data_IF_896499406428
#
_entry.id   IF_896499406428
#
_cell.length_a   1.000
_cell.length_b   1.000
_cell.length_c   1.000
_cell.angle_alpha   90.00
_cell.angle_beta   90.00
_cell.angle_gamma   90.00
#
_symmetry.space_group_name_H-M   'P 1'
#
loop_
_entity.id
_entity.type
_entity.pdbx_description
1 polymer ?
#
# COMPACT_ATOMS: atom_id res chain seq x y z
N UNK A 1 13.02 -6.64 16.14
CA UNK A 1 12.22 -5.47 16.17
C UNK A 1 12.77 -4.92 18.17
N UNK A 2 14.35 -4.61 17.84
CA UNK A 2 14.77 -3.36 18.96
C UNK A 2 14.84 -1.98 18.51
N UNK A 3 14.13 -1.43 19.59
CA UNK A 3 14.20 -0.33 19.70
C UNK A 3 15.93 0.06 20.01
N UNK A 4 16.42 0.82 18.93
CA UNK A 4 17.84 1.42 19.14
C UNK A 4 17.31 2.61 20.08
N UNK A 5 17.69 2.05 21.25
CA UNK A 5 17.97 3.77 22.18
C UNK A 5 18.56 4.75 21.47
N UNK A 6 17.77 5.55 21.46
CA UNK A 6 18.40 7.34 21.23
C UNK A 6 18.82 8.03 22.14
N UNK A 7 18.78 7.47 23.55
CA UNK A 7 19.59 8.15 24.61
C UNK A 7 20.91 7.07 25.23
N UNK A 8 21.82 6.17 24.47
CA UNK A 8 22.70 5.91 25.32
C UNK A 8 23.41 7.26 25.24
N UNK A 9 24.08 7.24 26.17
CA UNK A 9 25.39 8.34 26.72
C UNK A 9 26.61 8.22 25.87
N UNK A 10 27.20 9.17 25.05
CA UNK A 10 28.15 8.76 23.93
C UNK A 10 29.38 8.30 24.65
N UNK A 11 29.52 6.68 23.87
CA UNK A 11 29.83 5.79 23.88
C UNK A 11 30.25 4.89 25.03
N UNK A 12 29.75 3.77 24.87
CA UNK A 12 30.02 2.84 26.24
C UNK A 12 31.39 2.32 26.02
N UNK A 13 32.26 2.42 26.97
CA UNK A 13 33.64 1.69 26.77
C UNK A 13 33.83 0.98 27.57
N UNK A 14 34.46 -0.46 27.64
CA UNK A 14 34.29 -1.33 28.20
C UNK A 14 36.08 -1.56 28.87
N UNK A 15 36.75 -1.60 30.11
CA UNK A 15 38.21 -2.08 30.20
C UNK A 15 38.55 -2.52 31.16
N UNK A 16 39.33 -3.44 30.45
CA UNK A 16 39.49 -5.12 31.25
C UNK A 16 41.37 -5.02 31.43
N UNK A 17 41.49 -4.17 32.64
CA UNK A 17 42.85 -3.86 32.94
C UNK A 17 43.34 -4.59 34.60
N UNK A 18 43.45 -6.02 34.78
CA UNK A 18 43.16 -6.43 36.07
C UNK A 18 44.64 -5.91 36.92
N UNK A 19 45.35 -5.49 36.35
CA UNK A 19 46.93 -4.90 36.52
C UNK A 19 47.34 -3.31 36.61
N UNK A 20 47.49 -2.75 37.68
CA UNK A 20 47.58 -1.34 37.97
C UNK A 20 46.50 -0.27 38.09
N UNK A 21 46.77 0.61 37.86
CA UNK A 21 46.04 2.26 37.95
C UNK A 21 45.09 2.49 36.40
N UNK A 22 45.74 2.31 35.32
CA UNK A 22 45.83 2.47 34.25
C UNK A 22 43.70 2.51 33.69
N UNK A 23 43.14 1.98 34.16
CA UNK A 23 41.99 1.29 33.75
C UNK A 23 41.06 2.87 34.53
N UNK A 24 41.43 2.90 36.07
CA UNK A 24 40.79 3.62 36.29
C UNK A 24 41.02 5.65 36.27
N UNK A 25 42.09 5.50 35.38
CA UNK A 25 42.74 6.66 35.16
C UNK A 25 42.17 7.15 33.91
N UNK A 26 41.75 6.09 32.64
CA UNK A 26 41.36 6.13 31.59
C UNK A 26 40.24 6.54 31.85
N UNK A 27 39.47 5.92 32.90
CA UNK A 27 37.80 6.18 33.14
C UNK A 27 37.47 6.79 33.45
N UNK A 28 38.19 7.68 34.41
CA UNK A 28 38.33 9.32 34.74
C UNK A 28 38.70 10.25 33.88
N UNK A 29 39.47 9.97 32.94
CA UNK A 29 40.10 10.72 31.52
C UNK A 29 39.02 11.33 30.45
N UNK A 30 38.25 9.97 30.60
CA UNK A 30 36.82 9.61 29.22
C UNK A 30 35.45 10.27 29.93
N UNK A 31 35.50 10.21 31.22
CA UNK A 31 34.51 10.57 32.26
C UNK A 31 34.41 12.11 32.03
N UNK A 32 35.91 12.69 31.92
CA UNK A 32 35.69 14.11 32.53
C UNK A 32 34.93 14.55 30.76
N UNK A 33 35.13 13.91 30.44
CA UNK A 33 34.40 14.41 28.57
C UNK A 33 33.35 13.81 28.23
N UNK A 34 32.92 13.09 28.92
CA UNK A 34 31.46 12.71 28.75
C UNK A 34 31.17 11.19 27.94
N UNK A 35 32.10 10.93 27.90
CA UNK A 35 32.37 9.29 27.45
C UNK A 35 32.38 8.08 29.07
N UNK A 36 31.33 7.35 28.62
CA UNK A 36 31.14 6.31 29.74
C UNK A 36 31.75 5.25 29.79
N UNK A 37 32.50 4.88 31.05
CA UNK A 37 33.85 4.26 30.65
C UNK A 37 33.16 3.21 31.73
N UNK A 38 33.65 2.09 31.82
CA UNK A 38 33.02 0.93 32.84
C UNK A 38 34.59 0.12 33.05
N UNK A 39 35.32 -0.03 34.42
CA UNK A 39 36.20 -0.86 34.57
C UNK A 39 35.43 -2.39 35.38
N UNK A 40 36.12 -3.54 34.34
CA UNK A 40 35.72 -4.78 34.66
C UNK A 40 36.84 -5.15 35.67
N UNK A 41 35.80 -6.09 36.75
CA UNK A 41 36.65 -6.34 37.56
C UNK A 41 37.36 -7.71 36.93
N UNK A 42 36.71 -8.72 36.26
CA UNK A 42 37.47 -9.82 35.81
C UNK A 42 36.95 -9.92 34.19
N UNK A 43 36.93 -11.08 33.33
CA UNK A 43 36.75 -11.94 32.29
C UNK A 43 35.49 -11.66 32.08
N UNK A 44 34.51 -12.53 33.43
CA UNK A 44 33.23 -12.84 33.30
C UNK A 44 32.15 -11.67 33.41
N UNK A 45 32.79 -10.66 34.09
CA UNK A 45 31.70 -9.59 34.26
C UNK A 45 32.17 -8.72 32.44
N UNK A 46 33.53 -8.12 32.34
CA UNK A 46 33.68 -8.05 30.82
C UNK A 46 32.94 -8.08 29.88
N UNK A 47 32.60 -9.80 29.69
CA UNK A 47 31.64 -10.93 28.52
C UNK A 47 30.37 -10.52 28.45
N UNK A 48 29.91 -10.41 30.14
CA UNK A 48 28.11 -10.23 29.88
C UNK A 48 28.49 -8.70 29.84
N UNK A 49 29.02 -7.68 30.25
CA UNK A 49 29.04 -6.37 29.95
C UNK A 49 28.74 -6.11 28.71
N UNK A 50 29.57 -6.71 27.34
CA UNK A 50 30.23 -6.69 25.94
C UNK A 50 28.34 -7.27 25.51
N UNK A 51 28.24 -8.48 26.21
CA UNK A 51 26.68 -8.69 25.27
C UNK A 51 26.03 -8.26 25.48
N UNK A 52 26.12 -7.00 26.59
CA UNK A 52 24.92 -6.25 27.05
C UNK A 52 24.73 -5.14 25.85
N UNK A 53 26.07 -4.89 25.26
CA UNK A 53 26.02 -3.88 24.51
C UNK A 53 27.51 -2.94 24.88
N UNK A 54 28.33 -2.35 24.32
CA UNK A 54 29.27 -1.62 23.88
C UNK A 54 29.55 -0.85 22.68
N UNK A 55 30.27 0.11 22.89
CA UNK A 55 30.71 0.83 21.59
C UNK A 55 32.77 0.84 21.21
N UNK A 56 33.37 0.39 22.50
CA UNK A 56 35.06 -0.20 22.53
C UNK A 56 34.76 -0.97 23.50
N UNK A 57 36.00 -1.38 23.47
CA UNK A 57 36.99 -2.18 24.33
C UNK A 57 38.26 -1.69 24.90
N UNK A 58 38.70 -1.74 25.74
CA UNK A 58 40.16 -0.80 26.04
C UNK A 58 40.64 -2.89 27.30
N UNK A 59 41.74 -3.06 26.68
CA UNK A 59 42.13 -4.38 26.97
C UNK A 59 44.00 -4.53 27.26
N UNK A 60 44.03 -5.14 28.70
CA UNK A 60 45.58 -4.85 28.66
C UNK A 60 46.03 -6.46 28.41
N UNK A 61 47.22 -6.58 27.93
CA UNK A 61 48.31 -8.25 27.31
C UNK A 61 47.71 -8.73 28.35
N UNK A 62 48.20 -8.64 29.62
CA UNK A 62 47.65 -9.16 31.16
C UNK A 62 46.21 -10.18 31.02
N UNK A 63 45.38 -9.44 30.97
CA UNK A 63 43.85 -9.83 30.53
C UNK A 63 43.49 -10.74 30.00
N UNK A 64 44.44 -11.30 28.81
CA UNK A 64 44.30 -12.18 27.67
C UNK A 64 44.75 -13.35 27.83
N UNK A 65 43.91 -13.75 29.04
CA UNK A 65 43.76 -15.37 29.35
C UNK A 65 43.55 -16.19 27.84
N UNK A 66 43.68 -17.82 27.42
CA UNK A 66 42.62 -17.92 26.81
C UNK A 66 41.77 -18.47 26.70
N UNK A 67 40.59 -18.01 28.30
CA UNK A 67 39.73 -17.64 27.92
C UNK A 67 39.04 -16.80 28.01
N UNK A 68 39.83 -15.78 27.45
CA UNK A 68 39.32 -14.01 27.85
C UNK A 68 39.45 -14.10 26.30
N UNK A 69 40.10 -14.82 25.65
CA UNK A 69 40.34 -14.77 24.07
C UNK A 69 39.21 -15.48 23.28
N UNK A 70 39.19 -16.42 24.18
CA UNK A 70 37.60 -17.45 23.51
C UNK A 70 36.68 -16.21 23.35
N UNK A 71 36.52 -15.73 24.49
CA UNK A 71 34.65 -15.34 25.02
C UNK A 71 34.87 -13.87 24.26
N UNK A 72 36.02 -13.40 23.57
CA UNK A 72 35.69 -12.11 23.19
C UNK A 72 35.34 -12.54 21.33
N UNK A 73 36.20 -13.52 20.72
CA UNK A 73 36.14 -14.01 19.66
C UNK A 73 34.59 -14.21 19.19
N UNK A 74 33.90 -14.69 20.70
CA UNK A 74 32.85 -15.80 20.18
C UNK A 74 31.47 -14.11 20.13
N UNK A 75 31.54 -13.00 21.37
CA UNK A 75 31.14 -11.57 21.61
C UNK A 75 31.64 -10.94 19.95
N UNK A 76 32.74 -10.75 19.43
CA UNK A 76 32.57 -10.49 18.23
C UNK A 76 31.85 -11.05 16.85
N UNK A 77 31.89 -12.12 16.94
CA UNK A 77 31.09 -13.37 15.79
C UNK A 77 29.83 -12.80 16.17
N UNK A 78 29.70 -12.51 17.52
CA UNK A 78 27.79 -12.58 17.72
C UNK A 78 27.21 -11.43 17.38
N UNK A 79 28.46 -10.01 16.72
CA UNK A 79 28.16 -9.14 16.25
C UNK A 79 27.51 -8.80 14.77
N UNK A 80 26.66 -8.06 14.72
CA UNK A 80 26.19 -8.30 13.30
C UNK A 80 27.09 -7.57 12.43
N UNK A 81 27.02 -8.47 10.99
CA UNK A 81 28.47 -8.69 9.73
C UNK A 81 28.59 -7.21 9.16
N UNK A 82 27.78 -6.22 9.30
CA UNK A 82 28.28 -4.63 9.80
C UNK A 82 28.85 -3.86 10.80
N UNK A 83 29.06 -4.66 11.89
CA UNK A 83 29.44 -3.96 13.29
C UNK A 83 30.99 -4.27 13.14
N UNK A 84 32.13 -3.49 13.09
CA UNK A 84 33.57 -3.14 13.26
C UNK A 84 33.71 -2.71 14.70
N UNK A 85 33.63 -3.95 16.05
CA UNK A 85 33.43 -3.10 17.12
C UNK A 85 34.95 -3.19 17.20
N UNK A 86 35.36 -2.19 17.89
CA UNK A 86 37.12 -1.47 18.23
C UNK A 86 37.27 -2.19 19.92
N UNK A 87 38.87 -2.90 19.19
CA UNK A 87 39.46 -2.98 20.39
C UNK A 87 41.17 -2.59 20.84
N UNK A 88 41.38 -1.38 21.72
CA UNK A 88 42.15 -1.07 21.89
C UNK A 88 43.04 -1.85 22.52
N UNK A 89 44.12 -2.33 22.42
CA UNK A 89 45.11 -3.39 23.30
C UNK A 89 46.36 -3.25 23.88
N UNK A 90 46.46 -2.74 24.62
CA UNK A 90 47.66 -1.96 25.61
C UNK A 90 49.38 -3.60 25.81
N UNK A 91 49.98 -3.60 24.92
CA UNK A 91 51.37 -4.62 25.21
C UNK A 91 52.16 -4.12 25.86
N UNK A 92 52.79 -5.40 26.18
CA UNK A 92 53.96 -4.91 26.84
C UNK A 92 55.10 -4.58 26.12
N UNK A 93 56.13 -4.14 25.67
CA UNK A 93 57.20 -3.52 25.12
C UNK A 93 58.54 -3.81 25.90
N UNK A 94 59.01 -5.55 25.61
CA UNK A 94 60.67 -5.89 25.68
C UNK A 94 60.70 -6.82 25.30
N UNK A 95 61.83 -7.54 25.84
CA UNK A 95 62.37 -8.98 25.93
C UNK A 95 61.61 -10.09 26.35
N UNK A 96 60.78 -10.07 27.17
CA UNK A 96 59.97 -10.59 27.99
C UNK A 96 58.38 -11.10 27.63
N UNK A 97 58.43 -12.03 26.29
CA UNK A 97 57.39 -13.18 25.59
C UNK A 97 56.48 -11.68 24.84
N UNK A 98 56.97 -11.56 23.76
CA UNK A 98 55.76 -10.52 23.36
C UNK A 98 54.14 -11.30 23.36
N UNK A 99 52.90 -10.29 23.17
CA UNK A 99 51.77 -11.25 22.90
C UNK A 99 51.82 -11.74 21.52
N UNK A 100 51.30 -13.16 22.56
CA UNK A 100 51.49 -14.22 21.85
C UNK A 100 50.55 -13.76 20.18
N UNK A 101 51.43 -14.27 19.78
CA UNK A 101 51.24 -14.01 18.15
C UNK A 101 49.45 -14.88 17.79
N UNK A 102 49.54 -15.61 18.27
CA UNK A 102 48.40 -17.07 18.19
C UNK A 102 47.14 -15.61 18.62
N UNK A 103 47.46 -15.38 19.85
CA UNK A 103 46.20 -14.28 20.46
C UNK A 103 45.68 -13.25 19.82
N UNK A 104 47.05 -12.32 19.02
CA UNK A 104 46.83 -10.96 17.98
C UNK A 104 45.90 -11.76 17.13
N UNK A 105 46.73 -13.27 15.82
CA UNK A 105 45.82 -13.58 14.96
C UNK A 105 44.31 -13.83 15.50
N UNK A 106 43.95 -14.15 16.55
CA UNK A 106 42.69 -14.78 16.98
C UNK A 106 41.49 -14.01 17.25
N UNK A 107 42.27 -12.37 17.30
CA UNK A 107 41.41 -11.35 17.61
C UNK A 107 41.44 -10.55 16.64
N UNK A 108 42.12 -10.44 15.32
CA UNK A 108 42.77 -9.82 14.09
C UNK A 108 41.56 -10.35 13.30
N UNK A 109 41.43 -11.54 13.05
CA UNK A 109 40.59 -12.09 12.17
C UNK A 109 39.25 -11.95 12.14
N UNK A 110 38.85 -11.85 12.86
CA UNK A 110 37.06 -11.49 13.89
C UNK A 110 37.54 -10.03 14.31
N UNK A 111 37.96 -8.99 14.66
CA UNK A 111 37.94 -8.04 14.93
C UNK A 111 38.96 -6.95 14.89
N UNK A 112 38.16 -5.60 15.25
CA UNK A 112 38.93 -4.53 15.01
C UNK A 112 39.93 -3.99 16.05
N UNK A 113 41.26 -4.58 16.07
CA UNK A 113 42.26 -4.51 17.06
C UNK A 113 43.05 -3.41 16.98
N UNK A 114 43.67 -2.29 17.93
CA UNK A 114 44.20 -1.25 17.49
C UNK A 114 45.68 -1.64 18.49
N UNK A 115 46.91 -1.31 18.55
CA UNK A 115 47.93 -2.01 19.26
C UNK A 115 48.70 -0.80 20.34
N UNK A 116 48.82 -1.01 20.97
CA UNK A 116 49.55 0.53 21.82
C UNK A 116 50.72 -0.11 22.93
N UNK A 117 52.01 0.18 22.34
CA UNK A 117 52.74 -0.69 23.05
C UNK A 117 53.36 0.37 24.31
N UNK A 118 53.98 -0.58 25.83
CA UNK A 118 54.71 0.56 26.62
C UNK A 118 56.14 0.26 26.69
N UNK A 119 56.83 1.55 26.97
CA UNK A 119 55.55 2.54 27.57
C UNK A 119 54.79 3.77 26.99
N UNK A 120 53.41 3.78 27.09
CA UNK A 120 52.83 5.06 26.44
C UNK A 120 51.91 5.92 27.68
N UNK A 121 52.01 7.14 27.04
CA UNK A 121 51.18 8.27 27.91
C UNK A 121 49.77 8.06 28.11
N UNK A 122 48.71 8.20 29.65
CA UNK A 122 47.47 7.64 28.90
C UNK A 122 46.71 8.54 27.68
N UNK A 123 47.14 9.95 27.66
CA UNK A 123 46.75 10.73 26.65
C UNK A 123 46.57 9.65 25.09
N UNK A 124 47.77 9.05 24.92
CA UNK A 124 47.89 8.21 23.60
C UNK A 124 46.54 7.32 23.61
N UNK A 125 46.13 6.71 24.88
CA UNK A 125 45.55 5.46 25.23
C UNK A 125 44.12 5.67 24.52
N UNK A 126 43.58 7.24 25.72
CA UNK A 126 42.54 8.23 25.56
C UNK A 126 42.24 8.73 23.89
N UNK A 127 42.99 9.17 23.34
CA UNK A 127 43.41 9.66 21.84
C UNK A 127 42.97 8.62 20.90
N UNK A 128 43.18 6.96 20.84
CA UNK A 128 43.05 5.65 19.94
C UNK A 128 41.67 5.35 20.23
N UNK A 129 41.18 5.14 21.72
CA UNK A 129 39.87 4.99 22.23
C UNK A 129 38.57 6.24 21.75
N UNK A 130 39.06 6.95 21.56
CA UNK A 130 38.20 8.75 20.86
C UNK A 130 38.35 8.04 19.05
N UNK A 131 39.27 7.90 18.78
CA UNK A 131 39.33 7.28 17.05
C UNK A 131 38.29 6.53 16.91
N UNK A 132 38.66 5.57 17.56
CA UNK A 132 37.57 4.21 17.91
C UNK A 132 36.11 4.56 17.91
N UNK A 133 35.63 4.65 18.53
CA UNK A 133 34.58 5.71 19.24
C UNK A 133 34.01 6.13 18.19
N UNK A 134 34.63 7.13 17.26
CA UNK A 134 34.49 8.48 16.05
C UNK A 134 34.19 7.41 15.14
N UNK A 135 35.04 6.31 15.02
CA UNK A 135 34.52 5.32 13.71
C UNK A 135 33.30 4.71 14.23
N UNK A 136 33.01 3.92 15.26
CA UNK A 136 31.98 3.39 15.80
C UNK A 136 30.66 4.22 15.32
N UNK A 137 30.71 5.05 15.64
CA UNK A 137 29.42 6.33 15.79
C UNK A 137 29.07 6.65 13.98
N UNK A 138 30.11 7.12 13.43
CA UNK A 138 29.95 6.68 11.86
C UNK A 138 29.76 5.86 11.38
N UNK A 139 29.71 4.36 11.48
CA UNK A 139 28.96 2.94 10.98
C UNK A 139 27.27 3.06 11.32
N UNK A 140 27.17 3.16 12.48
CA UNK A 140 25.67 3.68 13.10
C UNK A 140 25.22 4.53 12.49
N UNK A 141 25.80 5.64 12.26
CA UNK A 141 25.21 7.03 11.31
C UNK A 141 24.82 6.61 9.46
N UNK A 142 25.88 5.75 9.04
CA UNK A 142 25.71 5.15 7.79
C UNK A 142 24.72 4.36 7.84
N UNK A 143 24.54 3.28 8.65
CA UNK A 143 23.56 2.29 8.97
C UNK A 143 22.16 2.88 8.79
N UNK A 144 22.13 3.71 10.17
CA UNK A 144 20.86 4.12 9.91
C UNK A 144 19.73 5.45 8.59
N UNK A 145 21.25 5.83 8.26
CA UNK A 145 21.46 6.57 6.98
C UNK A 145 19.91 5.75 5.54
N UNK A 146 21.36 4.35 5.23
CA UNK A 146 21.18 3.60 4.66
C UNK A 146 19.46 2.51 4.87
N UNK A 147 19.43 2.69 5.78
CA UNK A 147 18.58 2.19 6.65
C UNK A 147 16.80 3.04 5.80
N UNK A 148 16.76 4.62 6.19
CA UNK A 148 16.18 5.39 5.93
C UNK A 148 16.16 5.83 4.58
N UNK A 149 17.09 5.76 3.28
CA UNK A 149 17.12 5.71 2.37
C UNK A 149 15.95 4.41 1.95
N UNK A 150 16.50 3.34 1.88
CA UNK A 150 15.68 2.30 1.37
C UNK A 150 14.30 2.04 1.79
N UNK A 151 13.95 2.56 2.74
CA UNK A 151 12.50 2.76 3.36
C UNK A 151 11.99 4.05 2.37
N UNK A 152 12.40 4.86 2.28
CA UNK A 152 12.06 5.65 1.49
C UNK A 152 11.59 5.49 -0.56
N UNK A 153 13.21 4.94 -0.62
CA UNK A 153 12.95 3.65 -1.77
C UNK A 153 11.66 3.33 -2.13
N UNK A 154 11.11 2.25 -1.54
CA UNK A 154 10.24 1.00 -0.86
C UNK A 154 8.61 1.84 -1.23
N UNK A 155 8.78 3.00 -0.07
CA UNK A 155 7.82 3.57 -0.32
C UNK A 155 7.32 4.67 -1.38
N UNK A 156 8.56 5.05 -2.16
CA UNK A 156 7.87 6.04 -3.85
C UNK A 156 8.00 5.02 -4.93
N UNK A 157 8.47 3.65 -4.80
CA UNK A 157 8.34 2.75 -5.87
C UNK A 157 6.54 2.31 -5.09
N UNK A 158 6.26 1.91 -4.49
CA UNK A 158 4.72 1.68 -4.38
C UNK A 158 4.01 2.94 -4.67
N UNK A 159 3.85 4.17 -3.89
CA UNK A 159 3.53 5.37 -4.67
C UNK A 159 3.45 5.39 -6.16
N UNK A 160 4.58 5.23 -6.74
CA UNK A 160 4.51 5.43 -8.28
C UNK A 160 3.61 4.65 -8.49
N UNK A 161 3.60 3.09 -8.27
CA UNK A 161 3.05 1.78 -9.20
C UNK A 161 0.93 2.07 -8.76
N UNK A 162 0.67 2.51 -7.91
CA UNK A 162 -0.47 3.11 -7.23
C UNK A 162 -1.02 4.33 -8.27
N UNK A 163 -0.13 5.31 -8.46
CA UNK A 163 -0.12 6.31 -9.55
C UNK A 163 0.11 5.41 -10.89
N UNK A 164 0.69 5.04 -11.33
CA UNK A 164 0.32 4.14 -12.65
C UNK A 164 -0.74 3.86 -12.96
N UNK A 165 -1.51 2.97 -11.93
CA UNK A 165 -2.45 1.82 -11.73
C UNK A 165 -3.59 2.91 -11.89
N UNK A 166 -3.78 3.74 -11.24
CA UNK A 166 -4.90 5.27 -11.28
C UNK A 166 -5.26 5.72 -12.99
N UNK A 167 -3.86 6.12 -13.48
CA UNK A 167 -3.54 6.41 -15.40
C UNK A 167 -4.28 5.77 -15.78
N UNK A 168 -3.70 4.52 -15.52
CA UNK A 168 -3.72 3.28 -16.38
C UNK A 168 -5.69 3.17 -16.62
N UNK A 169 -6.04 3.15 -15.12
CA UNK A 169 -8.05 3.08 -15.54
C UNK A 169 -8.42 4.48 -15.97
N UNK A 170 -8.05 5.28 -15.78
CA UNK A 170 -8.18 6.66 -16.59
C UNK A 170 -8.29 6.80 -17.56
N UNK A 171 -7.10 5.87 -18.29
CA UNK A 171 -6.88 5.97 -19.74
C UNK A 171 -7.98 5.45 -20.76
N UNK A 172 -8.24 3.63 -20.03
CA UNK A 172 -8.69 2.65 -19.94
C UNK A 172 -10.07 3.83 -19.97
N UNK A 173 -10.87 4.51 -19.11
CA UNK A 173 -12.06 4.79 -18.93
C UNK A 173 -12.38 5.91 -20.41
N UNK A 174 -10.96 7.35 -20.58
CA UNK A 174 -11.30 8.07 -21.05
C UNK A 174 -11.10 6.91 -22.79
N UNK A 175 -10.78 6.45 -22.83
CA UNK A 175 -10.62 5.24 -24.51
C UNK A 175 -11.86 4.75 -24.62
N UNK A 176 -12.47 4.26 -23.46
CA UNK A 176 -13.80 3.56 -23.85
C UNK A 176 -15.11 4.54 -23.75
N UNK A 177 -15.20 5.66 -23.02
CA UNK A 177 -15.78 6.72 -23.26
C UNK A 177 -16.03 7.40 -24.32
N UNK A 178 -15.20 7.51 -25.34
CA UNK A 178 -14.55 8.17 -26.53
C UNK A 178 -15.34 7.33 -27.51
N UNK A 179 -15.07 5.64 -27.32
CA UNK A 179 -15.57 4.74 -27.87
C UNK A 179 -17.36 4.41 -28.06
N UNK A 180 -17.81 5.01 -26.95
CA UNK A 180 -19.22 4.64 -26.40
C UNK A 180 -19.65 5.87 -26.94
N UNK A 181 -19.31 7.37 -26.71
CA UNK A 181 -20.13 8.46 -27.38
C UNK A 181 -19.99 8.20 -28.65
N UNK A 182 -18.68 7.82 -29.17
CA UNK A 182 -18.55 8.22 -31.09
C UNK A 182 -19.90 7.07 -31.98
N UNK A 183 -20.33 6.21 -31.19
CA UNK A 183 -20.62 5.06 -31.91
C UNK A 183 -22.12 5.59 -32.19
N UNK A 184 -22.88 6.25 -31.05
CA UNK A 184 -24.39 7.00 -31.51
C UNK A 184 -24.15 7.74 -32.51
N UNK A 185 -23.50 8.74 -32.38
CA UNK A 185 -22.82 10.36 -32.87
C UNK A 185 -22.91 9.70 -34.22
N UNK A 186 -21.98 8.49 -34.82
CA UNK A 186 -21.55 7.90 -35.93
C UNK A 186 -22.65 7.70 -36.51
N UNK A 187 -23.92 7.01 -35.80
CA UNK A 187 -25.20 6.43 -36.65
C UNK A 187 -26.13 7.64 -36.60
N UNK A 188 -26.34 8.37 -35.86
CA UNK A 188 -26.87 9.88 -36.15
C UNK A 188 -26.56 10.68 -37.04
N UNK A 189 -25.15 10.55 -37.23
CA UNK A 189 -24.51 11.56 -38.93
C UNK A 189 -24.87 10.68 -39.85
N UNK A 190 -24.16 9.15 -39.95
CA UNK A 190 -24.57 8.25 -40.81
C UNK A 190 -26.17 8.88 -41.83
N UNK A 191 -27.57 8.19 -40.66
CA UNK A 191 -28.78 8.57 -41.16
C UNK A 191 -29.13 9.86 -41.26
N UNK A 192 -28.49 11.10 -40.98
CA UNK A 192 -29.29 12.11 -41.08
C UNK A 192 -28.37 12.82 -42.60
N UNK A 193 -27.46 12.20 -42.68
CA UNK A 193 -26.55 12.37 -44.47
C UNK A 193 -27.46 11.90 -45.70
N UNK A 194 -28.00 10.01 -44.99
CA UNK A 194 -28.91 9.32 -45.88
C UNK A 194 -30.06 10.10 -46.27
N UNK A 195 -30.80 10.65 -44.82
CA UNK A 195 -32.06 11.59 -45.02
C UNK A 195 -31.72 12.74 -46.12
N UNK A 196 -30.82 13.39 -46.28
CA UNK A 196 -30.56 14.14 -46.93
C UNK A 196 -30.48 14.24 -48.56
N UNK A 197 -30.36 12.71 -48.75
CA UNK A 197 -29.63 12.56 -50.20
C UNK A 197 -31.39 12.78 -50.88
N UNK A 198 -32.77 12.27 -50.41
CA UNK A 198 -34.09 12.92 -50.26
C UNK A 198 -34.31 11.53 -51.29
N UNK A 199 -33.42 9.69 -51.26
CA UNK A 199 -33.87 8.53 -52.30
C UNK A 199 -34.75 7.80 -51.07
N UNK A 200 -35.23 8.46 -50.33
CA UNK A 200 -36.11 7.47 -49.02
C UNK A 200 -37.53 7.39 -49.73
N UNK A 201 -38.42 5.90 -49.58
CA UNK A 201 -39.29 6.20 -49.25
C UNK A 201 -40.28 6.36 -48.16
N UNK A 202 -41.37 6.87 -47.60
CA UNK A 202 -41.54 7.56 -46.22
C UNK A 202 -41.24 6.43 -45.14
N UNK A 203 -41.99 5.30 -45.07
CA UNK A 203 -41.46 4.09 -44.08
C UNK A 203 -39.94 4.57 -43.91
N UNK A 204 -39.20 4.20 -44.70
CA UNK A 204 -37.87 4.14 -44.81
C UNK A 204 -37.15 5.35 -43.80
N UNK A 205 -37.68 6.76 -44.08
CA UNK A 205 -37.67 8.06 -43.54
C UNK A 205 -38.02 7.92 -42.25
N UNK A 206 -39.09 7.39 -42.08
CA UNK A 206 -39.54 7.40 -40.58
C UNK A 206 -38.46 6.38 -39.61
N UNK A 207 -37.95 5.19 -40.37
CA UNK A 207 -37.53 4.18 -39.63
C UNK A 207 -36.10 4.97 -39.25
N UNK A 208 -35.77 5.55 -40.29
CA UNK A 208 -34.32 6.60 -40.25
C UNK A 208 -34.27 7.68 -38.92
N UNK A 209 -35.85 7.96 -39.11
CA UNK A 209 -35.80 9.44 -38.04
C UNK A 209 -36.00 8.62 -36.58
N UNK A 210 -36.44 7.58 -36.46
CA UNK A 210 -36.84 6.70 -35.09
C UNK A 210 -34.85 6.06 -34.81
N UNK A 211 -34.27 5.81 -35.82
CA UNK A 211 -33.10 5.25 -35.38
C UNK A 211 -32.19 6.48 -35.08
N UNK A 212 -32.39 8.15 -35.36
CA UNK A 212 -31.18 9.01 -35.26
C UNK A 212 -32.20 9.20 -33.36
N UNK A 213 -33.64 9.40 -32.71
CA UNK A 213 -33.72 9.96 -31.52
C UNK A 213 -33.07 8.61 -30.80
N UNK A 214 -33.48 7.65 -30.96
CA UNK A 214 -33.01 6.33 -30.11
C UNK A 214 -31.42 6.54 -30.18
N UNK A 215 -31.06 6.95 -30.71
CA UNK A 215 -29.07 7.30 -30.54
C UNK A 215 -29.22 8.34 -29.77
N UNK A 216 -29.90 9.83 -30.36
CA UNK A 216 -29.63 10.89 -29.65
C UNK A 216 -30.16 10.78 -28.21
N UNK A 217 -31.44 10.17 -27.69
CA UNK A 217 -31.58 9.83 -26.28
C UNK A 217 -30.09 8.76 -25.72
N UNK A 218 -29.80 7.92 -26.29
CA UNK A 218 -28.22 7.11 -25.92
C UNK A 218 -27.66 8.01 -25.42
N UNK A 219 -26.79 9.00 -26.52
CA UNK A 219 -25.99 9.79 -25.97
C UNK A 219 -26.37 10.99 -24.82
N UNK A 220 -27.48 11.51 -24.92
CA UNK A 220 -27.56 12.28 -23.62
C UNK A 220 -27.55 11.34 -22.15
N UNK A 221 -27.72 9.72 -22.57
CA UNK A 221 -27.88 8.94 -21.10
C UNK A 221 -26.43 9.06 -20.74
N UNK A 222 -25.36 8.75 -21.98
CA UNK A 222 -24.03 8.34 -21.74
C UNK A 222 -23.36 10.14 -20.88
N UNK A 223 -23.64 11.05 -21.11
CA UNK A 223 -23.33 12.46 -20.81
C UNK A 223 -23.63 12.80 -19.54
N UNK A 224 -25.18 12.31 -19.08
CA UNK A 224 -25.75 12.75 -18.04
C UNK A 224 -24.99 11.16 -16.90
N UNK A 225 -24.68 10.30 -17.43
CA UNK A 225 -24.14 9.00 -16.45
C UNK A 225 -22.60 9.87 -15.94
N UNK A 226 -21.37 10.55 -17.60
CA UNK A 226 -20.55 10.35 -16.78
C UNK A 226 -20.51 11.78 -16.14
N UNK A 227 -21.52 12.96 -16.19
CA UNK A 227 -21.33 13.44 -15.41
C UNK A 227 -21.41 13.67 -13.77
N UNK A 228 -22.52 12.60 -13.98
CA UNK A 228 -23.13 11.83 -12.14
C UNK A 228 -21.23 11.11 -11.76
N UNK A 229 -21.14 10.26 -12.81
CA UNK A 229 -19.88 9.80 -12.23
C UNK A 229 -18.82 10.74 -11.84
N UNK A 230 -18.51 11.83 -12.46
CA UNK A 230 -17.55 12.78 -12.30
C UNK A 230 -17.91 13.62 -10.80
N UNK A 231 -19.15 14.17 -10.25
CA UNK A 231 -19.34 14.11 -9.52
C UNK A 231 -19.23 13.39 -7.98
N UNK A 232 -19.22 12.27 -8.39
CA UNK A 232 -19.09 11.21 -6.99
C UNK A 232 -17.76 11.07 -7.10
N UNK A 233 -16.79 11.26 -7.94
CA UNK A 233 -15.47 10.80 -7.71
C UNK A 233 -14.50 11.66 -7.10
N UNK A 234 -15.48 13.18 -7.58
CA UNK A 234 -15.05 14.30 -6.86
C UNK A 234 -15.22 14.43 -5.21
N UNK A 235 -16.52 13.85 -4.97
CA UNK A 235 -16.88 14.05 -3.75
C UNK A 235 -17.94 15.15 -3.60
N UNK A 236 -18.25 15.97 -4.52
CA UNK A 236 -19.07 17.02 -5.44
C UNK A 236 -20.94 16.33 -5.09
N UNK A 237 -20.91 14.90 -5.40
CA UNK A 237 -22.68 14.53 -5.31
C UNK A 237 -23.13 15.08 -4.52
N UNK A 238 -24.01 15.83 -4.09
CA UNK A 238 -25.12 16.33 -3.25
C UNK A 238 -26.32 15.45 -3.55
N UNK A 239 -26.74 15.00 -1.88
CA UNK A 239 -28.24 14.14 -2.26
C UNK A 239 -29.58 15.30 -1.60
N UNK A 240 -30.40 15.12 -2.38
CA UNK A 240 -31.52 16.37 -1.89
C UNK A 240 -32.49 15.36 -1.14
N UNK A 241 -31.88 14.99 0.45
CA UNK A 241 -32.76 14.02 1.12
C UNK A 241 -33.99 14.45 1.84
N UNK A 242 -35.11 14.00 1.19
CA UNK A 242 -36.70 13.98 1.74
C UNK A 242 -36.66 13.23 2.26
N UNK A 243 -38.27 13.26 3.17
CA UNK A 243 -38.87 12.23 3.53
C UNK A 243 -39.82 11.45 2.60
N UNK A 244 -39.90 10.76 1.74
CA UNK A 244 -40.36 10.10 0.59
C UNK A 244 -41.06 8.90 0.66
N UNK A 245 -41.95 8.76 -0.61
CA UNK A 245 -42.84 7.59 -0.72
C UNK A 245 -42.13 6.66 -1.86
N UNK A 246 -41.28 5.29 -1.41
CA UNK A 246 -40.34 4.53 -1.95
C UNK A 246 -41.12 3.56 -2.89
N UNK A 247 -42.81 3.73 -2.37
CA UNK A 247 -43.58 2.77 -3.33
C UNK A 247 -43.84 3.67 -4.72
N UNK A 248 -44.46 5.30 -4.20
CA UNK A 248 -44.71 5.59 -5.87
C UNK A 248 -43.16 5.57 -6.82
N UNK A 249 -42.19 6.19 -6.21
CA UNK A 249 -40.90 5.93 -6.61
C UNK A 249 -40.87 4.83 -7.49
N UNK A 250 -40.77 3.66 -6.76
CA UNK A 250 -40.35 2.21 -7.62
C UNK A 250 -41.24 2.08 -8.73
N UNK A 251 -42.78 2.30 -8.71
CA UNK A 251 -43.83 2.60 -9.83
C UNK A 251 -43.21 3.15 -10.46
N UNK A 252 -43.04 4.65 -10.50
CA UNK A 252 -42.62 5.46 -11.81
C UNK A 252 -41.42 4.84 -12.50
N UNK A 253 -40.34 4.45 -11.81
CA UNK A 253 -39.47 3.31 -12.85
C UNK A 253 -39.73 2.18 -13.55
N UNK A 254 -41.03 2.08 -12.92
CA UNK A 254 -41.27 0.19 -13.08
C UNK A 254 -42.13 0.73 -14.74
N UNK A 255 -43.31 2.21 -14.18
CA UNK A 255 -43.79 2.40 -15.42
C UNK A 255 -42.92 2.92 -16.41
N UNK A 256 -42.22 3.88 -16.68
CA UNK A 256 -41.20 4.14 -17.64
C UNK A 256 -40.57 2.73 -17.87
N UNK A 257 -40.49 1.49 -18.07
CA UNK A 257 -39.40 0.51 -18.00
C UNK A 257 -40.04 -0.30 -19.02
N UNK A 258 -42.27 0.09 -18.47
CA UNK A 258 -42.91 -1.47 -19.36
C UNK A 258 -43.15 -1.06 -21.03
N UNK A 259 -42.60 0.16 -21.64
CA UNK A 259 -42.40 -0.16 -23.21
C UNK A 259 -41.27 -0.81 -23.62
N UNK A 260 -40.16 -1.21 -22.48
CA UNK A 260 -39.36 -1.86 -23.04
C UNK A 260 -39.48 -3.28 -23.00
N UNK A 261 -39.52 -3.33 -21.71
CA UNK A 261 -40.46 -5.01 -21.22
C UNK A 261 -41.65 -5.30 -22.45
N UNK A 262 -42.67 -4.74 -22.31
CA UNK A 262 -43.48 -5.23 -23.57
C UNK A 262 -42.96 -5.25 -24.98
N UNK A 263 -42.40 -4.80 -25.54
CA UNK A 263 -41.12 -4.87 -27.22
C UNK A 263 -40.51 -6.24 -27.13
N UNK A 264 -39.99 -6.66 -25.46
CA UNK A 264 -39.39 -8.11 -25.74
C UNK A 264 -39.98 -8.77 -25.27
N UNK A 265 -41.70 -9.07 -25.11
CA UNK A 265 -42.46 -9.83 -24.33
C UNK A 265 -41.97 -10.40 -23.07
N UNK A 266 -41.36 -9.50 -22.29
CA UNK A 266 -40.94 -9.56 -20.85
C UNK A 266 -42.29 -9.67 -19.98
N UNK A 267 -42.39 -10.24 -18.92
CA UNK A 267 -43.63 -10.68 -18.05
C UNK A 267 -43.13 -9.81 -16.69
N UNK A 268 -43.58 -8.31 -16.81
CA UNK A 268 -43.25 -7.63 -15.71
C UNK A 268 -43.93 -7.79 -14.60
N UNK A 269 -43.48 -7.66 -13.53
CA UNK A 269 -44.91 -7.99 -11.89
C UNK A 269 -44.05 -7.22 -11.08
N UNK A 270 -44.93 -6.39 -10.54
CA UNK A 270 -44.57 -5.64 -8.91
C UNK A 270 -45.38 -6.19 -8.28
N UNK A 271 -44.75 -5.81 -6.70
CA UNK A 271 -45.03 -6.58 -5.54
C UNK A 271 -45.20 -5.74 -4.32
N UNK A 272 -45.32 -4.51 -4.35
CA UNK A 272 -45.05 -3.65 -3.29
C UNK A 272 -46.09 -3.33 -2.00
N UNK A 273 -45.53 -3.55 -0.90
CA UNK A 273 -45.93 -3.37 0.34
C UNK A 273 -46.28 -2.12 0.71
N UNK A 274 -47.29 -1.66 0.88
CA UNK A 274 -48.35 -0.08 1.13
C UNK A 274 -48.21 0.09 2.29
N UNK A 275 -47.08 -0.51 3.21
CA UNK A 275 -46.46 -0.44 4.75
C UNK A 275 -44.93 -0.48 4.54
N UNK A 276 -44.31 -0.66 3.11
CA UNK A 276 -43.11 -0.27 3.55
C UNK A 276 -42.53 1.17 4.07
N UNK A 277 -43.28 2.13 3.88
CA UNK A 277 -43.07 3.33 5.18
C UNK A 277 -42.83 4.02 4.53
N UNK A 278 -42.55 5.52 4.89
CA UNK A 278 -41.41 6.96 4.15
C UNK A 278 -40.44 6.35 4.74
N UNK A 279 -39.37 6.62 3.49
CA UNK A 279 -37.86 6.45 4.01
C UNK A 279 -37.34 8.02 3.61
N UNK A 280 -36.49 8.28 4.11
CA UNK A 280 -35.34 9.12 4.64
C UNK A 280 -34.83 8.62 2.31
N UNK A 281 -34.34 9.69 1.78
CA UNK A 281 -33.51 9.66 0.46
C UNK A 281 -33.70 10.55 -0.34
N UNK A 282 -33.16 10.39 -1.56
CA UNK A 282 -33.19 11.63 -2.98
C UNK A 282 -34.27 10.64 -3.80
N UNK A 283 -35.47 11.54 -4.19
CA UNK A 283 -36.28 10.76 -4.49
C UNK A 283 -35.82 10.36 -6.36
N UNK A 284 -34.76 11.46 -6.95
CA UNK A 284 -34.63 11.31 -8.23
C UNK A 284 -33.71 9.91 -8.34
N UNK A 285 -32.38 10.20 -7.05
CA UNK A 285 -31.27 8.86 -7.36
C UNK A 285 -32.01 7.70 -6.95
N UNK A 286 -33.16 7.36 -6.01
CA UNK A 286 -33.62 6.18 -5.97
C UNK A 286 -34.18 5.50 -7.20
N UNK A 287 -34.84 6.44 -7.77
CA UNK A 287 -35.28 6.54 -9.30
C UNK A 287 -34.59 5.68 -9.94
N UNK A 288 -33.20 6.19 -9.96
CA UNK A 288 -32.71 5.81 -11.26
C UNK A 288 -31.46 4.40 -10.79
N UNK A 289 -31.24 4.26 -9.64
CA UNK A 289 -31.24 3.06 -8.64
C UNK A 289 -32.00 1.76 -9.24
N UNK A 290 -33.66 1.96 -9.42
CA UNK A 290 -34.77 1.19 -9.67
C UNK A 290 -34.27 1.24 -11.11
N UNK A 291 -34.50 1.91 -11.52
CA UNK A 291 -34.54 1.96 -13.38
C UNK A 291 -33.24 1.21 -13.58
N UNK A 292 -32.28 1.78 -12.97
CA UNK A 292 -30.71 0.76 -13.38
C UNK A 292 -30.90 -0.77 -13.84
N UNK A 293 -31.56 -0.86 -12.48
CA UNK A 293 -31.61 -2.55 -12.08
C UNK A 293 -32.58 -3.01 -13.20
N UNK A 294 -33.76 -2.00 -13.51
CA UNK A 294 -34.95 -2.95 -14.36
C UNK A 294 -34.31 -3.14 -15.58
N UNK A 295 -33.75 -1.61 -15.94
CA UNK A 295 -33.29 -1.98 -17.82
C UNK A 295 -32.65 -2.76 -17.54
N UNK A 296 -31.65 -3.35 -16.91
CA UNK A 296 -30.47 -4.14 -17.09
C UNK A 296 -31.08 -5.39 -16.89
N UNK A 297 -32.02 -6.00 -15.92
CA UNK A 297 -32.88 -7.16 -15.62
C UNK A 297 -33.52 -7.44 -17.14
N UNK A 298 -34.46 -6.39 -17.83
CA UNK A 298 -35.24 -6.49 -19.13
C UNK A 298 -34.22 -7.23 -20.20
N UNK A 299 -32.80 -5.77 -20.30
CA UNK A 299 -31.68 -6.39 -20.91
C UNK A 299 -31.64 -7.56 -21.40
N UNK A 300 -30.92 -8.22 -19.83
CA UNK A 300 -30.39 -9.58 -20.21
C UNK A 300 -30.96 -11.17 -19.69
N UNK A 301 -32.70 -10.29 -19.97
CA UNK A 301 -33.52 -11.65 -19.85
C UNK A 301 -33.89 -12.04 -21.01
N UNK A 302 -34.12 -12.81 -21.48
CA UNK A 302 -34.63 -14.04 -22.86
C UNK A 302 -35.66 -13.01 -23.53
N UNK A 303 -36.41 -13.18 -24.79
CA UNK A 303 -37.71 -12.61 -25.02
C UNK A 303 -38.88 -14.05 -24.32
N UNK A 304 -39.79 -14.10 -23.89
CA UNK A 304 -40.86 -14.09 -23.15
C UNK A 304 -40.74 -14.87 -21.37
N UNK A 305 -39.53 -14.03 -21.31
CA UNK A 305 -38.74 -14.50 -19.92
C UNK A 305 -39.78 -13.18 -18.50
N UNK A 306 -39.57 -13.84 -17.23
CA UNK A 306 -39.88 -12.79 -16.49
C UNK A 306 -38.77 -11.77 -15.74
N UNK A 307 -39.36 -10.32 -15.21
CA UNK A 307 -38.93 -9.73 -14.36
C UNK A 307 -39.91 -9.10 -13.29
N UNK A 308 -39.31 -9.54 -12.26
CA UNK A 308 -40.26 -8.99 -10.99
C UNK A 308 -39.32 -8.31 -10.22
N UNK A 309 -40.08 -7.23 -9.70
CA UNK A 309 -39.52 -6.24 -8.54
C UNK A 309 -40.53 -6.06 -7.08
N UNK A 310 -39.85 -6.47 -6.07
CA UNK A 310 -40.42 -6.85 -4.88
C UNK A 310 -39.73 -5.19 -4.10
N UNK A 311 -41.13 -4.50 -3.10
CA UNK A 311 -40.73 -3.20 -2.34
C UNK A 311 -41.55 -4.18 -0.92
N UNK A 312 -40.25 -4.39 -0.04
CA UNK A 312 -40.38 -5.08 1.58
C UNK A 312 -39.78 -4.25 2.38
N UNK A 313 -40.95 -3.90 3.86
CA UNK A 313 -39.85 -3.83 4.85
C UNK A 313 -39.24 -4.85 5.68
N UNK A 314 -38.09 -4.70 5.84
CA UNK A 314 -37.65 -5.83 6.54
C UNK A 314 -36.28 -5.01 8.11
N UNK A 315 -36.88 -5.32 9.29
CA UNK A 315 -36.67 -4.74 10.30
C UNK A 315 -36.95 -3.01 9.93
N UNK A 316 -35.78 -2.41 10.41
CA UNK A 316 -35.59 -0.94 10.28
C UNK A 316 -35.63 -0.64 8.94
N UNK A 317 -35.32 -1.51 8.26
CA UNK A 317 -34.85 -0.91 6.80
C UNK A 317 -36.10 -1.43 5.83
N UNK A 318 -36.11 -0.96 4.52
CA UNK A 318 -36.62 -1.24 3.26
C UNK A 318 -35.88 -1.54 2.38
N UNK A 319 -36.18 -2.93 1.39
CA UNK A 319 -35.75 -4.24 0.56
C UNK A 319 -36.73 -3.55 -0.45
N UNK A 320 -35.60 -3.52 -1.53
CA UNK A 320 -35.91 -3.53 -3.04
C UNK A 320 -35.09 -4.80 -3.57
N UNK A 321 -35.63 -5.55 -4.38
CA UNK A 321 -35.87 -6.45 -4.80
C UNK A 321 -35.86 -6.73 -6.55
N UNK A 322 -35.07 -6.73 -7.46
CA UNK A 322 -35.14 -7.18 -8.90
C UNK A 322 -34.84 -8.26 -8.73
N UNK A 323 -35.54 -9.39 -9.15
CA UNK A 323 -35.21 -10.71 -9.71
C UNK A 323 -35.56 -10.95 -11.40
N UNK A 324 -34.97 -11.56 -12.13
CA UNK A 324 -35.01 -12.09 -13.24
C UNK A 324 -35.13 -13.32 -13.84
N UNK A 325 -35.43 -13.62 -14.99
CA UNK A 325 -35.48 -15.02 -15.36
C UNK A 325 -33.98 -15.22 -16.50
N UNK A 326 -33.05 -14.42 -16.60
CA UNK A 326 -32.44 -14.18 -17.39
C UNK A 326 -31.03 -15.07 -17.23
N UNK A 327 -30.19 -14.46 -18.08
CA UNK A 327 -29.17 -15.53 -17.89
C UNK A 327 -27.68 -15.69 -17.03
N UNK A 328 -28.26 -15.33 -15.90
CA UNK A 328 -27.55 -15.31 -14.74
C UNK A 328 -26.07 -14.67 -14.92
N UNK A 329 -25.54 -14.16 -13.71
CA UNK A 329 -24.35 -14.00 -14.13
C UNK A 329 -23.23 -14.54 -13.60
N UNK A 330 -21.52 -15.13 -14.00
CA UNK A 330 -20.84 -16.33 -13.57
C UNK A 330 -20.36 -15.82 -12.42
N UNK A 331 -19.95 -16.65 -11.67
CA UNK A 331 -19.10 -16.66 -10.22
C UNK A 331 -17.56 -15.73 -10.15
N UNK A 332 -17.21 -16.08 -11.28
CA UNK A 332 -16.00 -15.17 -11.34
C UNK A 332 -16.38 -13.66 -12.07
N UNK A 333 -17.32 -13.56 -12.33
CA UNK A 333 -17.78 -12.15 -12.99
C UNK A 333 -18.08 -11.01 -11.29
N UNK A 334 -19.01 -11.69 -10.80
CA UNK A 334 -20.10 -11.40 -9.49
C UNK A 334 -19.10 -10.31 -8.56
N UNK A 335 -17.60 -10.87 -8.22
CA UNK A 335 -17.41 -9.80 -7.44
C UNK A 335 -17.41 -8.22 -7.94
N UNK A 336 -17.07 -8.65 -9.68
CA UNK A 336 -17.15 -7.50 -10.59
C UNK A 336 -17.30 -6.67 -10.84
N UNK A 337 -18.98 -7.16 -10.86
CA UNK A 337 -20.14 -6.63 -11.48
C UNK A 337 -20.79 -4.66 -11.04
N UNK A 338 -20.01 -4.31 -9.85
CA UNK A 338 -20.13 -3.23 -9.45
C UNK A 338 -18.68 -2.41 -10.16
N UNK A 339 -18.25 -2.92 -10.77
CA UNK A 339 -16.41 -2.34 -10.96
C UNK A 339 -17.56 -1.40 -12.28
N UNK A 340 -16.66 -0.39 -12.33
CA UNK A 340 -16.87 1.10 -12.84
C UNK A 340 -16.15 0.18 -14.64
N UNK A 341 -16.87 0.35 -15.60
CA UNK A 341 -16.93 -0.25 -17.31
C UNK A 341 -16.25 -1.77 -17.36
N UNK A 342 -16.62 -2.34 -16.16
CA UNK A 342 -16.83 -3.68 -16.37
C UNK A 342 -17.92 -4.14 -16.75
N UNK A 343 -17.71 -5.20 -18.71
CA UNK A 343 -18.49 -5.94 -19.10
C UNK A 343 -18.52 -7.60 -18.55
N UNK A 344 -19.31 -8.34 -18.60
CA UNK A 344 -18.99 -9.82 -18.83
C UNK A 344 -18.22 -10.33 -19.92
N UNK A 345 -18.72 -9.62 -21.21
CA UNK A 345 -18.54 -10.09 -22.55
C UNK A 345 -17.97 -9.61 -23.11
N UNK A 346 -16.72 -8.17 -22.73
CA UNK A 346 -16.12 -7.96 -23.24
C UNK A 346 -14.80 -8.96 -24.49
N UNK A 347 -14.82 -10.16 -24.60
CA UNK A 347 -14.52 -10.94 -25.35
C UNK A 347 -15.14 -11.21 -26.17
N UNK A 348 -15.96 -11.11 -26.78
CA UNK A 348 -16.91 -12.13 -27.57
C UNK A 348 -17.80 -11.41 -28.81
N UNK A 349 -17.42 -9.93 -28.80
CA UNK A 349 -17.74 -9.11 -30.61
C UNK A 349 -16.68 -8.97 -31.78
N UNK A 350 -15.80 -10.04 -31.79
CA UNK A 350 -14.64 -9.82 -32.82
C UNK A 350 -15.58 -10.82 -33.83
N UNK A 351 -16.34 -11.42 -33.65
CA UNK A 351 -16.56 -12.59 -34.59
C UNK A 351 -17.91 -11.84 -35.54
N UNK A 352 -17.81 -11.08 -36.95
CA UNK A 352 -18.80 -11.08 -37.80
C UNK A 352 -18.68 -9.57 -38.40
N UNK A 353 -17.89 -9.03 -39.88
CA UNK A 353 -18.16 -8.11 -40.47
C UNK A 353 -16.77 -7.63 -40.80
N UNK A 354 -16.63 -8.13 -42.12
CA UNK A 354 -15.52 -7.04 -42.91
C UNK A 354 -16.44 -6.10 -43.81
#
# INVERSE_FOLDING_TARGET
>A
MQTLNSERADGRVLLLAPTGRDAALIAGMLGDEGVSAEVCGDIEDFCRKLSDGADAAFVTEEALTPLAVSCLVEALREQPQWSDFPIVLLTGGGESVPANPVVLKALGDDGNVTLVERPTRIITLVSALRAALRARRRQYEMRAHLVEQKRAEEERARLLTEAKESNRLKDEFLATMSHELRTPMTAILGWTHLLRTNTFGKEDTERALETVERNAHAQTKLIDDLLDISRIITGKLRLDVNTIDLGAIVEAAVEAARPTAEAKAINLQTLINPHAGPVSGDADRLQQVVWNLLTNAIKFTPQGGSVRVRLERVNSHVKITVSDSGKGISAEFLPHVFDRFRQADGATTRVHGG
#
